data_IF_583019711047
#
_entry.id   IF_583019711047
#
_cell.length_a   1.000
_cell.length_b   1.000
_cell.length_c   1.000
_cell.angle_alpha   90.00
_cell.angle_beta   90.00
_cell.angle_gamma   90.00
#
_symmetry.space_group_name_H-M   'P 1'
#
loop_
_entity.id
_entity.type
_entity.pdbx_description
1 polymer ?
#
# COMPACT_ATOMS: atom_id res chain seq x y z
N UNK A 1 -29.80 -6.36 47.07
CA UNK A 1 -29.15 -6.53 46.12
C UNK A 1 -29.21 -5.82 45.08
N UNK A 2 -29.12 -4.17 44.86
CA UNK A 2 -28.83 -3.53 44.22
C UNK A 2 -27.74 -3.63 43.16
N UNK A 3 -27.49 -3.80 41.85
CA UNK A 3 -26.43 -3.73 41.08
C UNK A 3 -25.64 -2.79 41.01
N UNK A 4 -24.28 -2.41 40.56
CA UNK A 4 -23.64 -1.85 40.63
C UNK A 4 -23.51 -0.91 39.15
N UNK A 5 -23.54 0.69 38.88
CA UNK A 5 -23.70 0.75 38.05
C UNK A 5 -21.98 0.71 37.29
N UNK A 6 -22.15 0.26 36.00
CA UNK A 6 -21.01 0.49 35.38
C UNK A 6 -20.45 1.84 35.03
N UNK A 7 -19.29 2.14 35.62
CA UNK A 7 -18.97 3.50 35.55
C UNK A 7 -17.55 2.98 34.39
N UNK A 8 -17.39 3.48 33.19
CA UNK A 8 -16.67 3.31 32.27
C UNK A 8 -15.34 4.21 32.82
N UNK A 9 -14.17 3.78 33.32
CA UNK A 9 -13.15 3.97 33.91
C UNK A 9 -12.39 4.95 32.97
N UNK A 10 -12.35 6.79 33.32
CA UNK A 10 -11.49 7.68 32.79
C UNK A 10 -10.66 6.93 32.27
N UNK A 11 -9.63 6.02 32.42
CA UNK A 11 -8.38 6.01 31.75
C UNK A 11 -8.45 5.51 30.38
N UNK A 12 -9.82 4.53 29.98
CA UNK A 12 -10.44 4.04 28.98
C UNK A 12 -10.51 4.78 27.71
N UNK A 13 -11.33 5.99 28.27
CA UNK A 13 -11.74 7.10 27.51
C UNK A 13 -10.73 7.89 27.04
N UNK A 14 -9.79 8.15 27.78
CA UNK A 14 -8.71 9.17 27.53
C UNK A 14 -7.41 8.30 26.17
N UNK A 15 -7.54 6.72 26.78
CA UNK A 15 -6.75 5.74 25.78
C UNK A 15 -7.61 5.59 24.36
N UNK A 16 -8.36 5.80 24.32
CA UNK A 16 -9.32 5.75 22.86
C UNK A 16 -8.81 7.18 22.25
N UNK A 17 -9.57 8.02 22.96
CA UNK A 17 -9.36 9.61 22.06
C UNK A 17 -7.73 9.37 22.06
N UNK A 18 -7.31 9.14 22.56
CA UNK A 18 -5.31 9.30 21.57
C UNK A 18 -4.92 8.27 20.69
N UNK A 19 -6.08 7.32 20.49
CA UNK A 19 -5.63 6.08 19.47
C UNK A 19 -5.83 6.77 18.23
N UNK A 20 -7.70 7.52 18.29
CA UNK A 20 -8.54 8.20 17.67
C UNK A 20 -7.53 9.05 16.31
N UNK A 21 -6.82 9.94 17.51
CA UNK A 21 -5.67 10.80 16.92
C UNK A 21 -4.93 10.33 16.18
N UNK A 22 -4.21 9.14 16.40
CA UNK A 22 -2.69 8.56 16.19
C UNK A 22 -3.47 7.79 14.87
N UNK A 23 -4.49 7.40 14.76
CA UNK A 23 -5.16 6.92 13.29
C UNK A 23 -5.54 8.04 12.19
N UNK A 24 -6.15 9.50 13.21
CA UNK A 24 -6.09 10.20 12.08
C UNK A 24 -4.92 11.04 11.57
N UNK A 25 -4.05 10.86 12.31
CA UNK A 25 -2.59 10.99 12.02
C UNK A 25 -1.72 10.39 11.09
N UNK A 26 -1.91 9.36 10.98
CA UNK A 26 -1.11 7.86 10.29
C UNK A 26 -2.43 7.94 8.73
N UNK A 27 -3.40 7.92 8.99
CA UNK A 27 -3.97 8.05 7.86
C UNK A 27 -4.76 9.40 7.36
N UNK A 28 -3.99 9.93 6.49
CA UNK A 28 -4.37 11.49 5.81
C UNK A 28 -4.57 11.32 4.49
N UNK A 29 -4.81 12.83 4.16
CA UNK A 29 -4.42 13.09 2.53
C UNK A 29 -3.68 13.76 2.25
N UNK A 30 -2.60 13.52 3.35
CA UNK A 30 -0.82 14.29 2.81
C UNK A 30 -0.15 13.80 2.50
N UNK A 31 0.34 13.99 1.16
CA UNK A 31 1.36 12.82 0.43
C UNK A 31 2.65 12.68 1.25
N UNK A 32 3.25 12.43 2.20
CA UNK A 32 4.01 11.85 3.30
C UNK A 32 3.52 10.60 3.75
N UNK A 33 5.07 10.11 4.13
CA UNK A 33 5.14 8.89 4.45
C UNK A 33 4.55 8.83 6.28
N UNK A 34 3.71 7.47 6.39
CA UNK A 34 3.23 7.32 7.84
C UNK A 34 4.54 7.46 8.58
N UNK A 35 3.82 8.68 9.58
CA UNK A 35 5.40 8.44 10.91
C UNK A 35 5.07 7.46 11.53
N UNK A 36 6.15 6.80 11.87
CA UNK A 36 5.85 5.44 12.91
C UNK A 36 5.75 5.31 14.51
N UNK A 37 5.78 6.57 15.06
CA UNK A 37 5.35 6.93 16.51
C UNK A 37 3.37 6.70 16.16
N UNK A 38 3.52 7.32 15.09
CA UNK A 38 1.77 7.10 15.48
C UNK A 38 1.54 5.49 14.68
N UNK A 39 1.89 4.60 13.82
CA UNK A 39 1.24 3.24 13.30
C UNK A 39 2.39 2.06 14.60
N UNK A 40 3.37 2.59 15.19
CA UNK A 40 3.66 2.38 16.64
C UNK A 40 2.69 2.55 17.26
N UNK A 41 1.80 3.62 18.32
CA UNK A 41 0.93 3.47 19.03
C UNK A 41 -0.47 2.97 18.79
N UNK A 42 -0.75 2.54 17.46
CA UNK A 42 -1.98 1.89 16.54
C UNK A 42 -2.05 0.28 17.22
N UNK A 43 -0.43 -0.22 16.89
CA UNK A 43 -0.31 -1.73 16.89
C UNK A 43 -0.24 -1.93 18.51
N UNK A 44 0.53 -1.05 19.08
CA UNK A 44 0.80 -0.81 20.76
C UNK A 44 -0.98 -0.79 21.03
N UNK A 45 -1.92 -0.28 20.96
CA UNK A 45 -2.90 -0.28 21.48
C UNK A 45 -3.88 -1.86 20.74
N UNK A 46 -3.64 -2.14 19.81
CA UNK A 46 -4.01 -3.36 19.19
C UNK A 46 -3.76 -4.68 20.71
N UNK A 47 -2.89 -5.08 20.70
CA UNK A 47 -2.14 -5.49 22.03
C UNK A 47 -2.94 -5.07 23.62
N UNK A 48 -2.97 -4.02 23.74
CA UNK A 48 -3.78 -3.90 24.81
C UNK A 48 -5.37 -3.95 24.87
N UNK A 49 -5.74 -3.56 23.63
CA UNK A 49 -7.59 -4.20 23.48
C UNK A 49 -7.69 -5.44 23.41
N UNK A 50 -6.64 -6.25 23.00
CA UNK A 50 -6.90 -7.84 22.45
C UNK A 50 -7.49 -8.05 21.31
N UNK A 51 -7.30 -7.19 20.06
CA UNK A 51 -7.90 -6.96 19.03
C UNK A 51 -7.60 -5.56 18.80
N UNK A 52 -7.95 -5.54 16.98
CA UNK A 52 -8.24 -4.08 16.31
C UNK A 52 -9.52 -3.35 15.74
N UNK A 53 -10.25 -3.48 17.41
CA UNK A 53 -11.50 -3.01 17.50
C UNK A 53 -11.66 -1.68 16.79
N UNK A 54 -10.45 -0.45 18.09
CA UNK A 54 -10.82 0.54 17.83
C UNK A 54 -9.79 1.00 16.66
N UNK A 55 -9.37 0.37 16.09
CA UNK A 55 -8.72 0.56 14.73
C UNK A 55 -9.67 0.71 13.74
N UNK A 56 -10.79 -0.65 13.47
CA UNK A 56 -11.75 -0.42 12.54
C UNK A 56 -13.03 0.14 12.70
N UNK A 57 -13.34 0.39 14.11
CA UNK A 57 -14.09 1.72 14.55
C UNK A 57 -13.99 2.70 13.95
N UNK A 58 -12.55 3.34 13.88
CA UNK A 58 -12.35 4.82 12.94
C UNK A 58 -12.03 4.58 11.33
N UNK A 59 -11.55 3.20 10.87
CA UNK A 59 -11.27 2.72 9.97
C UNK A 59 -12.52 3.30 8.58
N UNK A 60 -13.73 2.49 9.21
CA UNK A 60 -14.91 2.43 8.36
C UNK A 60 -15.28 3.85 8.07
N UNK A 61 -15.04 4.79 8.89
CA UNK A 61 -15.54 6.63 8.73
C UNK A 61 -14.36 6.72 8.10
N UNK A 62 -13.47 6.22 7.67
CA UNK A 62 -12.66 7.04 6.45
C UNK A 62 -13.47 7.34 5.22
N UNK A 63 -13.33 8.50 4.60
CA UNK A 63 -13.73 8.97 3.56
C UNK A 63 -12.70 8.08 2.29
N UNK A 64 -12.28 6.84 2.23
CA UNK A 64 -11.40 6.05 1.65
C UNK A 64 -11.78 6.47 -0.03
N UNK A 65 -13.08 6.56 -0.32
CA UNK A 65 -13.58 6.81 -1.60
C UNK A 65 -12.61 8.49 -2.01
N UNK A 66 -12.87 9.29 -1.01
CA UNK A 66 -12.35 10.77 -1.47
C UNK A 66 -11.07 10.65 -1.71
N UNK A 67 -9.73 9.73 -1.70
CA UNK A 67 -8.49 10.17 -1.32
C UNK A 67 -7.70 8.88 -2.21
N UNK A 68 -7.32 8.65 -2.86
CA UNK A 68 -6.23 7.89 -3.08
C UNK A 68 -5.13 7.45 -2.54
N UNK A 69 -4.79 9.11 -2.11
CA UNK A 69 -3.62 8.53 -1.04
C UNK A 69 -4.33 8.76 0.35
N UNK A 70 -5.33 9.00 0.49
CA UNK A 70 -5.51 8.35 1.74
C UNK A 70 -5.81 6.84 2.46
N UNK A 71 -6.56 6.26 0.75
CA UNK A 71 -6.27 4.47 0.84
C UNK A 71 -5.05 4.23 0.74
N UNK A 72 -4.20 4.59 -0.06
CA UNK A 72 -2.59 3.77 0.14
C UNK A 72 -2.46 3.85 1.56
N UNK A 73 -2.77 4.96 2.28
CA UNK A 73 -2.46 4.90 4.04
C UNK A 73 -2.91 3.96 4.67
N UNK A 74 -4.17 4.06 4.39
CA UNK A 74 -5.08 3.16 5.00
C UNK A 74 -4.59 1.54 5.01
N UNK A 75 -4.01 1.23 3.69
CA UNK A 75 -3.76 -0.22 3.35
C UNK A 75 -1.90 -0.54 4.36
N UNK A 76 -1.22 0.54 4.16
CA UNK A 76 -0.05 0.35 4.81
C UNK A 76 -0.41 0.48 6.15
N UNK A 77 -1.16 1.17 6.60
CA UNK A 77 -1.40 1.05 8.29
C UNK A 77 -1.72 -0.52 8.32
N UNK A 78 -2.97 -1.07 7.63
CA UNK A 78 -4.07 -2.54 7.92
C UNK A 78 -2.54 -3.40 7.62
N UNK A 79 -1.55 -3.25 6.95
CA UNK A 79 -0.41 -4.02 6.35
C UNK A 79 0.51 -4.24 7.70
N UNK A 80 0.61 -2.89 8.10
CA UNK A 80 1.70 -2.88 9.97
C UNK A 80 0.31 -3.59 10.58
N UNK A 81 -0.46 -3.86 10.98
CA UNK A 81 -1.29 -3.97 11.77
C UNK A 81 -1.59 -5.28 12.10
N UNK A 82 -1.72 -5.73 10.56
CA UNK A 82 -1.40 -7.25 10.49
C UNK A 82 -0.56 -7.78 10.79
N UNK A 83 0.62 -7.40 10.59
CA UNK A 83 1.69 -8.36 10.68
C UNK A 83 2.62 -8.34 12.38
N UNK A 84 2.69 -6.83 13.04
CA UNK A 84 2.42 -6.72 14.21
C UNK A 84 1.66 -6.36 15.37
N UNK A 85 0.43 -6.72 14.96
CA UNK A 85 -0.71 -6.38 16.02
C UNK A 85 -1.09 -7.66 16.80
N UNK A 86 -1.75 -7.96 17.22
CA UNK A 86 -2.28 -8.88 18.50
C UNK A 86 -2.79 -9.77 17.69
N UNK A 87 -2.42 -11.13 17.98
CA UNK A 87 -3.23 -12.50 17.18
C UNK A 87 -4.69 -12.13 16.67
N UNK A 88 -5.53 -11.69 17.12
CA UNK A 88 -6.51 -11.61 17.04
C UNK A 88 -7.43 -10.27 15.83
N UNK A 89 -6.13 -9.70 15.76
CA UNK A 89 -6.21 -9.07 14.53
C UNK A 89 -6.52 -9.60 12.83
N UNK A 90 -6.44 -10.61 12.88
CA UNK A 90 -6.37 -11.31 12.33
C UNK A 90 -8.24 -11.64 11.54
N UNK A 91 -8.54 -12.10 12.96
CA UNK A 91 -10.05 -12.53 12.39
C UNK A 91 -10.97 -11.24 12.51
N UNK A 92 -10.75 -9.95 13.19
CA UNK A 92 -11.23 -8.94 12.92
C UNK A 92 -10.89 -8.38 11.61
N UNK A 93 -9.92 -8.08 10.83
CA UNK A 93 -9.41 -7.62 9.24
C UNK A 93 -10.62 -9.12 8.55
N UNK A 94 -10.36 -10.58 8.87
CA UNK A 94 -12.04 -11.06 8.16
C UNK A 94 -13.12 -10.48 8.27
N UNK A 95 -13.95 -9.99 9.05
CA UNK A 95 -15.13 -9.40 9.03
C UNK A 95 -14.63 -8.23 8.26
N UNK A 96 -14.17 -7.48 7.94
CA UNK A 96 -14.12 -6.19 6.79
C UNK A 96 -13.48 -6.69 6.07
N UNK A 97 -13.25 -8.03 5.33
CA UNK A 97 -12.53 -8.26 3.80
C UNK A 97 -13.13 -7.68 2.81
N UNK A 98 -15.17 -7.18 3.11
CA UNK A 98 -15.71 -7.11 2.22
C UNK A 98 -15.37 -5.62 1.71
N UNK A 99 -15.17 -5.06 2.77
CA UNK A 99 -15.19 -3.33 2.77
C UNK A 99 -13.12 -3.15 1.82
N UNK A 100 -12.33 -4.14 2.39
CA UNK A 100 -11.18 -3.84 1.74
C UNK A 100 -11.15 -4.29 0.30
N UNK A 101 -12.10 -5.16 0.06
CA UNK A 101 -12.30 -5.67 -1.85
C UNK A 101 -12.80 -4.12 -2.17
N UNK A 102 -14.22 -3.81 -1.45
CA UNK A 102 -15.05 -2.51 -2.34
C UNK A 102 -14.20 -1.69 -2.34
N UNK A 103 -12.42 -0.98 -1.38
CA UNK A 103 -12.42 -0.31 -1.68
C UNK A 103 -11.28 -0.20 -3.03
N UNK A 104 -10.59 -1.75 -3.41
CA UNK A 104 -9.96 -1.98 -4.45
C UNK A 104 -10.61 -1.96 -5.67
N UNK A 105 -11.59 -2.25 -5.75
CA UNK A 105 -12.25 -2.57 -6.97
C UNK A 105 -13.15 -0.85 -7.47
N UNK A 106 -13.30 0.02 -5.95
CA UNK A 106 -13.44 1.18 -6.53
C UNK A 106 -12.12 1.97 -7.36
N UNK A 107 -10.99 1.86 -6.73
CA UNK A 107 -10.18 2.74 -7.58
C UNK A 107 -9.25 1.49 -8.24
N UNK A 108 -9.54 0.50 -8.57
CA UNK A 108 -9.26 -0.18 -9.85
C UNK A 108 -9.99 0.09 -11.10
N UNK A 109 -11.05 0.44 -11.19
CA UNK A 109 -11.99 1.29 -12.10
C UNK A 109 -11.91 2.66 -12.33
N UNK A 110 -11.03 3.56 -11.60
CA UNK A 110 -10.84 4.60 -11.55
C UNK A 110 -9.17 4.70 -12.31
N UNK A 111 -8.89 5.74 -13.17
CA UNK A 111 -7.65 5.90 -14.38
C UNK A 111 -6.47 6.47 -13.25
N UNK A 112 -6.74 6.60 -12.02
CA UNK A 112 -5.56 6.94 -10.63
C UNK A 112 -4.65 6.68 -10.38
N UNK A 113 -3.40 7.72 -10.27
CA UNK A 113 -2.04 6.85 -10.21
C UNK A 113 -1.92 6.36 -8.86
N UNK A 114 -2.11 6.67 -8.17
CA UNK A 114 -2.30 6.17 -6.53
C UNK A 114 -2.98 5.05 -6.64
N UNK A 115 -4.23 5.15 -7.03
CA UNK A 115 -5.84 4.33 -7.25
C UNK A 115 -5.12 3.13 -7.72
N UNK A 116 -4.43 2.53 -8.96
CA UNK A 116 -3.84 1.94 -9.52
C UNK A 116 -3.26 0.98 -8.25
N UNK A 117 -2.49 1.49 -7.13
CA UNK A 117 -1.44 0.96 -6.40
C UNK A 117 -2.53 0.57 -5.07
N UNK A 118 -3.31 1.07 -4.99
CA UNK A 118 -4.48 1.13 -3.61
C UNK A 118 -5.14 -0.33 -4.18
N UNK A 119 -5.66 -0.53 -5.38
CA UNK A 119 -6.45 -1.69 -5.79
C UNK A 119 -5.58 -2.94 -5.76
N UNK A 120 -3.92 -2.92 -6.36
CA UNK A 120 -3.17 -3.55 -5.88
C UNK A 120 -2.89 -4.13 -4.73
N UNK A 121 -2.46 -3.24 -4.08
CA UNK A 121 -2.29 -3.52 -2.80
C UNK A 121 -3.78 -3.88 -2.07
N UNK A 122 -5.15 -3.58 -1.74
CA UNK A 122 -5.72 -4.30 -1.52
C UNK A 122 -5.94 -6.04 -2.04
N UNK A 123 -5.60 -6.07 -3.16
CA UNK A 123 -5.70 -7.64 -3.23
C UNK A 123 -4.36 -8.54 -2.91
N UNK A 124 -3.37 -7.64 -2.15
CA UNK A 124 -2.02 -8.26 -1.16
C UNK A 124 -2.89 -8.69 -0.24
N UNK A 125 -3.73 -7.79 0.36
CA UNK A 125 -3.92 -7.80 2.02
C UNK A 125 -4.82 -8.77 1.83
N UNK A 126 -5.89 -8.74 0.87
CA UNK A 126 -6.92 -9.93 0.39
C UNK A 126 -5.95 -11.49 0.49
N UNK A 127 -5.50 -11.13 -0.67
CA UNK A 127 -4.41 -12.85 -0.40
C UNK A 127 -3.96 -13.26 0.97
N UNK A 128 -3.10 -11.74 1.71
CA UNK A 128 -2.38 -12.10 2.96
C UNK A 128 -3.58 -12.43 4.48
N UNK A 129 -4.48 -12.23 4.09
CA UNK A 129 -6.00 -12.52 5.31
C UNK A 129 -6.24 -14.05 4.82
N UNK A 130 -6.50 -14.55 3.49
CA UNK A 130 -6.91 -15.60 3.29
C UNK A 130 -6.05 -16.65 3.27
N UNK A 131 -4.72 -16.21 3.31
CA UNK A 131 -3.58 -16.87 3.53
C UNK A 131 -3.99 -17.92 4.91
N UNK A 132 -3.39 -16.31 5.95
CA UNK A 132 -3.37 -16.66 7.35
C UNK A 132 -4.54 -17.72 8.24
N UNK A 133 -5.82 -16.59 7.58
CA UNK A 133 -7.07 -17.89 8.09
C UNK A 133 -6.77 -18.90 7.57
N UNK A 134 -6.16 -19.48 6.83
CA UNK A 134 -6.01 -20.73 5.94
C UNK A 134 -4.78 -21.39 6.87
N UNK A 135 -3.94 -21.27 6.93
CA UNK A 135 -2.86 -21.55 7.65
C UNK A 135 -2.81 -20.69 8.99
N UNK A 136 -2.84 -21.03 10.31
CA UNK A 136 -3.05 -20.69 11.11
C UNK A 136 -1.89 -20.70 11.91
N UNK A 137 -0.75 -21.56 11.43
CA UNK A 137 0.55 -21.98 11.82
C UNK A 137 1.65 -20.37 11.28
N UNK A 138 1.35 -20.43 10.30
CA UNK A 138 2.03 -18.91 10.14
C UNK A 138 1.38 -17.78 10.32
N UNK A 139 1.81 -17.36 11.47
CA UNK A 139 1.35 -15.49 11.65
C UNK A 139 1.57 -14.54 11.03
N UNK A 140 0.56 -13.81 11.13
CA UNK A 140 0.98 -12.82 9.77
C UNK A 140 2.50 -12.17 9.31
N UNK A 141 3.21 -12.01 10.27
CA UNK A 141 4.32 -11.65 10.74
C UNK A 141 5.15 -12.62 9.61
N UNK A 142 4.73 -13.74 9.52
CA UNK A 142 5.58 -14.91 8.35
C UNK A 142 6.98 -15.26 9.19
N UNK A 143 6.68 -15.35 10.24
CA UNK A 143 8.40 -15.59 11.48
C UNK A 143 8.13 -16.96 11.63
N UNK A 144 8.20 -17.97 11.06
CA UNK A 144 8.08 -19.51 11.74
C UNK A 144 9.23 -20.48 11.63
N UNK A 145 9.91 -21.09 11.98
CA UNK A 145 10.80 -22.27 12.25
C UNK A 145 10.78 -22.87 11.32
N UNK A 146 11.75 -23.79 10.52
CA UNK A 146 11.57 -24.80 9.60
C UNK A 146 11.08 -26.11 10.34
N UNK A 147 11.32 -26.19 11.68
CA UNK A 147 10.58 -27.31 11.47
C UNK A 147 8.81 -27.22 11.66
N UNK A 148 8.25 -26.01 12.02
CA UNK A 148 6.96 -25.07 12.10
C UNK A 148 6.32 -26.03 10.50
N UNK A 149 7.42 -25.19 9.45
CA UNK A 149 7.06 -25.34 8.00
C UNK A 149 7.08 -26.71 7.40
N UNK A 150 7.89 -27.43 7.85
CA UNK A 150 8.06 -29.10 7.85
C UNK A 150 6.82 -29.73 8.30
N UNK A 151 6.28 -29.46 9.34
CA UNK A 151 5.42 -29.51 10.05
C UNK A 151 3.67 -29.75 9.36
N UNK A 152 3.11 -28.23 9.02
CA UNK A 152 2.58 -27.83 8.10
C UNK A 152 2.56 -28.53 6.89
N UNK A 153 3.41 -28.42 6.17
CA UNK A 153 3.61 -29.04 5.00
C UNK A 153 3.16 -30.34 5.19
N UNK A 154 3.63 -31.08 6.14
CA UNK A 154 3.08 -32.83 6.43
C UNK A 154 4.15 -33.34 5.87
N UNK A 155 3.43 -34.84 5.36
CA UNK A 155 3.95 -35.92 4.18
C UNK A 155 2.95 -35.81 3.21
N UNK A 156 1.87 -35.54 3.17
CA UNK A 156 0.52 -35.71 1.79
C UNK A 156 1.51 -34.82 0.18
N UNK A 157 1.72 -35.19 -0.21
CA UNK A 157 1.69 -34.57 -1.46
C UNK A 157 0.92 -33.37 -1.82
N UNK A 158 -0.23 -33.59 -1.76
CA UNK A 158 -1.06 -32.80 -1.82
C UNK A 158 -1.06 -31.49 -1.05
N UNK A 159 -1.08 -31.71 0.07
CA UNK A 159 -0.76 -30.35 0.90
C UNK A 159 0.40 -29.46 0.68
N UNK A 160 1.64 -30.37 0.64
CA UNK A 160 2.91 -29.84 0.13
C UNK A 160 2.34 -28.68 -1.52
N UNK A 161 2.02 -29.38 -2.30
CA UNK A 161 1.82 -29.12 -3.45
C UNK A 161 1.01 -27.62 -3.08
N UNK A 162 -0.17 -27.81 -2.76
CA UNK A 162 -0.72 -26.86 -2.22
C UNK A 162 -0.40 -25.10 -1.55
N UNK A 163 -0.28 -26.02 -0.87
CA UNK A 163 1.16 -24.79 0.48
C UNK A 163 1.73 -23.72 -1.01
N UNK A 164 2.83 -24.85 -1.80
CA UNK A 164 3.45 -24.14 -2.48
C UNK A 164 3.07 -23.32 -3.36
N UNK A 165 1.82 -23.68 -4.16
CA UNK A 165 1.24 -22.61 -4.98
C UNK A 165 0.90 -21.53 -4.38
N UNK A 166 0.32 -21.74 -3.14
CA UNK A 166 -0.15 -20.80 -2.22
C UNK A 166 0.44 -19.42 -1.80
N UNK A 167 2.03 -19.91 -1.41
CA UNK A 167 2.75 -19.35 -0.92
C UNK A 167 3.19 -18.34 -2.42
N UNK A 168 3.30 -19.12 -3.45
CA UNK A 168 4.03 -18.19 -4.96
C UNK A 168 2.75 -17.07 -5.35
N UNK A 169 1.59 -17.36 -4.59
CA UNK A 169 0.84 -16.67 -4.79
C UNK A 169 0.44 -15.35 -4.34
N UNK A 170 0.87 -15.57 -3.05
CA UNK A 170 1.34 -14.38 -2.00
C UNK A 170 2.86 -13.82 -2.73
N UNK A 171 3.93 -14.60 -3.02
CA UNK A 171 4.93 -13.98 -3.23
C UNK A 171 4.48 -13.30 -4.60
N UNK A 172 4.17 -13.61 -5.83
CA UNK A 172 3.14 -12.76 -6.87
C UNK A 172 2.54 -11.14 -6.33
N UNK A 173 1.80 -11.29 -5.40
CA UNK A 173 1.07 -10.54 -4.71
C UNK A 173 2.09 -9.51 -4.32
N UNK A 174 3.03 -9.30 -3.67
CA UNK A 174 4.14 -8.90 -3.13
C UNK A 174 5.37 -8.09 -3.89
N UNK A 175 5.30 -9.05 -4.96
CA UNK A 175 6.23 -8.73 -6.14
C UNK A 175 5.27 -7.96 -6.79
N UNK A 176 4.41 -8.21 -7.21
CA UNK A 176 3.09 -7.01 -8.47
C UNK A 176 3.31 -5.41 -7.79
N UNK A 177 3.42 -5.49 -6.27
CA UNK A 177 2.83 -4.10 -5.60
C UNK A 177 4.43 -3.42 -5.70
N UNK A 178 5.34 -4.03 -5.64
CA UNK A 178 6.73 -3.60 -5.66
C UNK A 178 7.21 -3.17 -6.99
N UNK A 179 6.78 -3.85 -7.63
CA UNK A 179 7.16 -3.33 -9.35
C UNK A 179 6.12 -2.59 -9.87
N UNK A 180 4.65 -2.47 -9.37
CA UNK A 180 4.26 -1.36 -9.47
C UNK A 180 4.64 0.43 -9.08
N UNK A 181 4.52 -0.10 -7.69
CA UNK A 181 5.54 1.37 -7.09
C UNK A 181 6.51 1.47 -7.74
N UNK A 182 7.45 1.16 -7.87
CA UNK A 182 8.68 1.53 -8.83
C UNK A 182 8.38 1.72 -10.08
N UNK A 183 7.34 1.34 -10.67
CA UNK A 183 7.17 1.69 -12.38
C UNK A 183 6.68 3.11 -12.06
N UNK A 184 6.15 3.68 -10.96
CA UNK A 184 5.66 4.72 -10.92
C UNK A 184 6.41 5.95 -9.95
N UNK A 185 7.42 5.41 -10.26
CA UNK A 185 8.82 6.63 -9.55
C UNK A 185 9.92 6.91 -10.81
N UNK A 186 9.87 8.42 -10.77
CA UNK A 186 11.08 8.63 -11.54
C UNK A 186 12.27 7.98 -11.40
N UNK A 187 13.18 7.62 -12.24
CA UNK A 187 14.29 6.36 -11.95
C UNK A 187 15.64 6.93 -11.38
N UNK A 188 15.51 8.54 -10.94
CA UNK A 188 16.48 9.00 -10.21
C UNK A 188 16.64 8.72 -8.87
N UNK A 189 17.78 8.16 -8.20
CA UNK A 189 18.05 7.77 -6.94
C UNK A 189 18.16 9.17 -6.10
N UNK A 190 17.86 10.56 -6.23
CA UNK A 190 18.22 11.52 -5.79
C UNK A 190 16.89 12.08 -5.41
N UNK A 191 15.52 11.25 -5.59
CA UNK A 191 14.46 11.63 -5.49
C UNK A 191 13.83 10.79 -4.18
N UNK A 192 14.42 9.97 -4.13
CA UNK A 192 14.00 9.29 -2.82
C UNK A 192 13.95 9.63 -1.48
N UNK A 193 14.53 11.10 -1.45
CA UNK A 193 14.64 11.97 -0.12
C UNK A 193 13.05 13.16 -0.50
N UNK A 194 12.22 12.83 -0.97
CA UNK A 194 10.76 14.24 -1.61
C UNK A 194 9.78 12.76 -0.81
N UNK A 195 9.31 14.00 -0.20
CA UNK A 195 7.79 13.27 1.31
C UNK A 195 7.23 12.26 -0.05
N UNK A 196 6.58 12.48 -1.11
CA UNK A 196 5.17 11.84 -1.73
C UNK A 196 6.38 10.60 -2.28
N UNK A 197 7.34 10.55 -2.45
CA UNK A 197 8.03 9.26 -3.19
C UNK A 197 8.52 8.40 -1.46
N UNK A 198 8.78 8.68 -0.40
CA UNK A 198 9.26 8.13 0.66
C UNK A 198 7.09 7.34 1.00
N UNK A 199 6.27 8.75 0.49
CA UNK A 199 4.91 8.00 1.03
C UNK A 199 4.65 6.71 0.23
N UNK A 200 5.16 6.65 -1.42
CA UNK A 200 4.97 5.39 -2.10
C UNK A 200 6.10 4.34 -1.92
N UNK A 201 7.19 4.76 -0.94
CA UNK A 201 8.17 3.79 -0.42
C UNK A 201 8.02 2.82 0.88
N UNK A 202 7.50 3.45 1.36
CA UNK A 202 7.21 3.13 3.07
C UNK A 202 6.95 1.95 3.09
N UNK A 203 5.37 1.42 2.20
CA UNK A 203 4.86 0.16 2.61
C UNK A 203 5.84 -1.01 1.95
N UNK A 204 6.86 -0.66 1.22
CA UNK A 204 7.62 -2.16 0.52
C UNK A 204 8.53 -2.22 1.21
N UNK A 205 8.84 -1.64 2.65
CA UNK A 205 9.62 -2.24 3.84
C UNK A 205 8.69 -3.46 4.21
N UNK A 206 7.06 -3.82 4.43
CA UNK A 206 6.75 -4.70 4.73
C UNK A 206 6.82 -6.13 3.80
N UNK A 207 6.98 -4.62 2.56
CA UNK A 207 6.77 -6.26 1.26
C UNK A 207 7.99 -7.15 1.24
N UNK A 208 9.14 -6.16 1.55
CA UNK A 208 10.57 -7.04 1.92
C UNK A 208 10.34 -7.98 2.88
N UNK A 209 10.06 -7.40 4.30
CA UNK A 209 10.02 -8.23 4.70
C UNK A 209 9.27 -9.63 4.87
N UNK A 210 7.74 -9.72 4.08
CA UNK A 210 7.37 -10.54 3.94
C UNK A 210 7.63 -11.43 2.48
N UNK A 211 8.38 -11.16 1.74
CA UNK A 211 8.98 -11.58 0.44
C UNK A 211 10.34 -12.24 1.32
N UNK A 212 10.81 -11.71 2.03
CA UNK A 212 12.14 -12.82 2.67
C UNK A 212 11.96 -14.08 3.14
N UNK A 213 10.67 -14.16 3.85
CA UNK A 213 10.30 -15.38 4.74
C UNK A 213 9.60 -16.26 3.57
N UNK A 214 8.81 -15.13 2.59
CA UNK A 214 7.87 -16.28 1.39
C UNK A 214 8.91 -17.08 0.61
N UNK A 215 10.38 -16.33 -0.03
CA UNK A 215 11.35 -16.74 -1.14
C UNK A 215 11.74 -17.92 -0.19
N UNK A 216 12.38 -18.11 1.45
CA UNK A 216 12.94 -18.81 2.16
C UNK A 216 11.93 -20.02 1.98
N UNK A 217 10.59 -20.14 2.49
CA UNK A 217 9.68 -21.37 2.27
C UNK A 217 9.68 -21.62 1.49
N UNK A 218 9.51 -20.92 -0.25
CA UNK A 218 9.24 -21.28 -1.44
C UNK A 218 10.40 -22.52 -1.81
N UNK A 219 11.74 -21.85 -1.43
CA UNK A 219 13.00 -22.70 -1.44
C UNK A 219 13.17 -24.51 -0.90
N UNK A 220 12.26 -24.27 0.50
CA UNK A 220 12.08 -25.56 1.15
C UNK A 220 11.02 -26.39 0.79
N UNK A 221 10.14 -26.09 0.40
CA UNK A 221 9.09 -26.75 -0.43
C UNK A 221 9.02 -27.18 -1.99
N UNK A 222 9.58 -26.31 -2.57
CA UNK A 222 10.71 -26.69 -3.86
C UNK A 222 11.41 -28.46 -3.53
N UNK A 223 12.47 -28.08 -2.54
CA UNK A 223 12.73 -29.22 -2.71
C UNK A 223 11.91 -30.48 -1.97
N UNK A 224 11.12 -30.48 -1.18
CA UNK A 224 10.73 -31.01 -0.49
C UNK A 224 9.53 -31.93 -1.79
N UNK A 225 8.81 -30.94 -2.57
CA UNK A 225 8.27 -31.41 -3.56
C UNK A 225 9.26 -32.56 -4.44
N UNK A 226 10.53 -31.96 -4.82
CA UNK A 226 11.18 -32.66 -5.59
C UNK A 226 11.95 -33.73 -5.42
N UNK A 227 11.50 -34.31 -3.59
CA UNK A 227 11.76 -35.21 -2.81
C UNK A 227 10.57 -36.23 -3.11
N UNK A 228 9.20 -35.86 -3.62
CA UNK A 228 8.60 -36.55 -3.22
C UNK A 228 8.11 -36.46 -4.85
N UNK A 229 8.37 -35.99 -5.55
CA UNK A 229 7.49 -35.81 -7.14
C UNK A 229 8.91 -36.14 -8.29
N UNK A 230 7.77 -36.62 -9.18
CA UNK A 230 9.39 -37.03 -11.17
C UNK A 230 9.01 -34.96 -11.01
N UNK A 231 10.58 -35.11 -11.69
CA UNK A 231 10.91 -33.71 -12.26
C UNK A 231 10.11 -32.91 -12.96
N UNK A 232 9.83 -34.00 -14.04
CA UNK A 232 8.61 -33.45 -15.09
C UNK A 232 7.29 -33.00 -14.91
N UNK A 233 6.82 -33.17 -13.72
CA UNK A 233 5.63 -32.87 -12.80
C UNK A 233 5.70 -31.70 -12.48
N UNK A 234 7.36 -31.34 -12.07
CA UNK A 234 7.50 -30.05 -11.07
C UNK A 234 7.93 -29.02 -12.38
N UNK A 235 8.11 -28.94 -13.43
CA UNK A 235 8.28 -28.19 -14.52
C UNK A 235 7.92 -26.63 -14.34
N UNK A 236 6.47 -26.84 -13.84
CA UNK A 236 5.91 -24.92 -14.15
C UNK A 236 5.84 -24.66 -12.84
N UNK A 237 6.15 -25.55 -11.39
CA UNK A 237 6.58 -24.86 -10.40
C UNK A 237 8.23 -24.37 -10.50
N UNK A 238 9.11 -24.68 -11.43
CA UNK A 238 10.31 -24.65 -11.61
C UNK A 238 10.41 -23.05 -12.59
N UNK A 239 9.46 -23.04 -13.48
CA UNK A 239 9.37 -21.87 -14.31
C UNK A 239 9.02 -20.86 -13.43
N UNK A 240 7.50 -20.62 -12.56
CA UNK A 240 7.36 -19.77 -11.62
C UNK A 240 8.60 -19.45 -10.86
N UNK A 241 8.84 -20.07 -10.09
CA UNK A 241 9.98 -19.92 -8.89
C UNK A 241 11.09 -19.69 -9.65
N UNK A 242 11.74 -19.31 -10.76
CA UNK A 242 12.96 -18.87 -11.86
C UNK A 242 12.11 -17.18 -11.89
N UNK A 243 11.02 -17.15 -12.78
CA UNK A 243 10.43 -15.63 -12.30
C UNK A 243 10.24 -15.01 -11.35
N UNK A 244 9.87 -15.59 -10.04
CA UNK A 244 10.11 -15.02 -8.69
C UNK A 244 11.02 -14.47 -7.81
N UNK A 245 12.13 -15.52 -7.95
CA UNK A 245 13.44 -15.28 -7.82
C UNK A 245 14.11 -13.99 -8.55
N UNK A 246 13.59 -13.87 -10.21
CA UNK A 246 14.39 -13.02 -11.23
C UNK A 246 13.90 -11.66 -10.27
N UNK A 247 12.75 -11.73 -9.94
CA UNK A 247 11.72 -10.31 -9.72
C UNK A 247 12.12 -9.86 -8.22
N UNK A 248 12.62 -10.83 -7.33
CA UNK A 248 13.02 -10.66 -6.15
C UNK A 248 14.52 -9.79 -6.26
N UNK A 249 15.13 -10.37 -6.48
CA UNK A 249 16.66 -10.45 -7.09
C UNK A 249 16.45 -8.65 -7.34
N UNK A 250 16.04 -8.79 -8.46
CA UNK A 250 15.69 -7.45 -8.92
C UNK A 250 15.17 -6.25 -7.70
N UNK A 251 14.18 -6.28 -7.38
CA UNK A 251 13.53 -5.60 -6.13
C UNK A 251 14.69 -5.52 -4.70
N UNK A 252 14.95 -6.53 -4.35
CA UNK A 252 16.17 -6.21 -3.56
C UNK A 252 17.32 -5.59 -3.37
N UNK A 253 17.82 -5.69 -4.74
CA UNK A 253 18.75 -4.83 -4.74
C UNK A 253 18.46 -3.36 -5.44
N UNK A 254 17.62 -2.79 -5.98
CA UNK A 254 17.03 -1.67 -6.21
C UNK A 254 16.66 -0.68 -5.06
N UNK A 255 16.20 -1.43 -4.04
CA UNK A 255 15.50 -1.39 -2.31
C UNK A 255 17.14 -1.09 -2.25
N UNK A 256 17.99 -1.94 -1.88
CA UNK A 256 19.36 -2.04 -1.45
C UNK A 256 19.94 -0.73 -1.62
N UNK A 257 20.23 -0.19 -2.88
CA UNK A 257 20.56 0.72 -3.67
C UNK A 257 19.95 2.03 -3.05
N UNK A 258 18.96 2.46 -2.41
CA UNK A 258 17.48 3.98 -2.33
C UNK A 258 18.35 4.34 -1.03
N UNK A 259 18.95 5.33 -0.93
CA UNK A 259 19.17 6.04 0.52
C UNK A 259 17.91 5.44 1.73
N UNK A 260 16.61 6.07 0.73
CA UNK A 260 15.40 5.81 2.35
C UNK A 260 15.48 4.53 2.89
N UNK A 261 15.45 3.16 2.48
CA UNK A 261 16.05 1.93 2.68
C UNK A 261 17.04 1.83 3.47
N UNK A 262 18.02 2.19 3.07
CA UNK A 262 19.33 1.94 3.77
C UNK A 262 19.32 2.89 4.87
N UNK A 263 18.54 3.99 5.40
CA UNK A 263 18.25 4.30 6.96
C UNK A 263 17.65 3.38 7.43
N UNK A 264 16.91 2.95 7.46
CA UNK A 264 15.18 2.38 8.15
C UNK A 264 15.61 0.56 8.50
N UNK A 265 16.51 -0.05 7.23
CA UNK A 265 16.41 -1.18 6.77
C UNK A 265 17.71 -1.66 6.28
N UNK A 266 18.22 -3.01 6.85
CA UNK A 266 19.16 -3.81 5.65
C UNK A 266 18.71 -4.53 5.22
N UNK A 267 18.79 -4.56 4.23
CA UNK A 267 18.01 -5.84 3.03
C UNK A 267 18.90 -6.96 2.78
N UNK A 268 18.77 -7.84 2.82
CA UNK A 268 19.16 -9.04 2.04
C UNK A 268 19.92 -9.24 1.04
N UNK A 269 21.39 -9.51 0.90
CA UNK A 269 21.78 -10.08 -0.68
C UNK A 269 21.30 -11.53 -1.16
N UNK A 270 20.47 -11.30 -2.20
CA UNK A 270 20.51 -12.86 -2.77
C UNK A 270 20.69 -13.11 -3.58
N UNK A 271 21.48 -14.78 -3.52
CA UNK A 271 22.54 -15.22 -4.21
C UNK A 271 22.60 -14.97 -5.53
N UNK A 272 23.55 -15.40 -6.14
CA UNK A 272 23.88 -14.76 -7.90
C UNK A 272 22.72 -16.05 -8.87
N UNK A 273 23.17 -17.32 -8.30
CA UNK A 273 22.31 -17.96 -9.24
C UNK A 273 21.00 -18.78 -8.78
N UNK A 274 19.79 -19.04 -8.85
CA UNK A 274 18.47 -19.44 -7.86
C UNK A 274 19.23 -21.14 -7.63
N UNK A 275 18.61 -21.40 -6.46
CA UNK A 275 19.23 -22.99 -6.31
C UNK A 275 18.69 -23.98 -7.04
N UNK A 276 19.52 -25.13 -7.32
CA UNK A 276 19.59 -26.13 -8.36
C UNK A 276 18.36 -27.20 -7.66
N UNK A 277 17.04 -27.39 -7.78
CA UNK A 277 16.10 -28.41 -7.33
C UNK A 277 16.38 -29.29 -7.61
N UNK A 278 17.01 -29.58 -8.48
CA UNK A 278 17.68 -31.48 -9.27
C UNK A 278 18.84 -32.12 -8.37
N UNK A 279 19.21 -30.86 -7.49
CA UNK A 279 20.94 -31.16 -6.85
C UNK A 279 20.26 -31.00 -5.56
N UNK A 280 19.76 -32.39 -4.19
CA UNK A 280 19.48 -32.48 -3.23
C UNK A 280 20.41 -31.67 -2.30
N UNK A 281 21.47 -31.76 -2.78
CA UNK A 281 22.54 -31.27 -2.19
C UNK A 281 22.61 -29.19 -1.70
N UNK A 282 22.78 -28.74 -2.81
CA UNK A 282 21.86 -27.61 -2.99
C UNK A 282 21.32 -27.02 -2.12
N UNK A 283 20.57 -27.63 -1.38
CA UNK A 283 19.66 -26.85 0.00
C UNK A 283 20.39 -26.54 0.94
N UNK A 284 21.48 -27.45 1.34
CA UNK A 284 22.72 -26.99 2.46
C UNK A 284 23.78 -25.76 2.42
N UNK A 285 23.19 -25.11 0.93
CA UNK A 285 24.01 -24.14 0.62
C UNK A 285 23.06 -22.94 0.35
N UNK A 286 21.42 -23.00 0.96
CA UNK A 286 20.79 -22.45 1.14
C UNK A 286 20.75 -21.57 2.46
N UNK A 287 20.76 -20.34 2.05
CA UNK A 287 21.08 -18.97 3.16
C UNK A 287 19.41 -18.71 3.58
N UNK A 288 18.49 -18.53 4.89
CA UNK A 288 17.47 -17.78 4.94
C UNK A 288 17.74 -16.44 4.74
N UNK A 289 17.32 -15.88 4.17
CA UNK A 289 17.83 -14.18 4.00
C UNK A 289 16.81 -13.63 5.08
N UNK A 290 17.70 -12.03 6.00
CA UNK A 290 17.07 -12.01 7.20
C UNK A 290 17.30 -10.58 7.26
N UNK A 291 16.10 -9.80 7.02
CA UNK A 291 15.46 -8.41 7.12
C UNK A 291 16.06 -7.73 8.29
N UNK A 292 17.39 -7.29 8.69
CA UNK A 292 17.17 -6.31 10.12
C UNK A 292 16.82 -5.03 10.07
N UNK A 293 15.63 -4.67 11.00
CA UNK A 293 15.34 -3.40 11.20
C UNK A 293 16.10 -2.84 12.59
N UNK A 294 16.87 -1.82 12.69
CA UNK A 294 17.58 -1.06 13.65
C UNK A 294 16.29 -0.91 14.42
N UNK A 295 16.67 -1.19 16.12
CA UNK A 295 15.66 -0.87 16.90
C UNK A 295 16.21 0.75 17.28
N UNK A 296 15.11 0.93 17.48
CA UNK A 296 14.67 2.63 17.51
C UNK A 296 14.98 3.27 19.39
N UNK A 297 15.60 3.39 19.35
CA UNK A 297 16.49 4.05 20.79
C UNK A 297 14.27 4.20 21.35
N UNK A 298 14.50 4.31 22.32
CA UNK A 298 13.41 4.33 23.21
C UNK A 298 13.11 6.40 23.52
N UNK A 299 11.88 6.58 22.64
CA UNK A 299 11.37 8.37 22.47
C UNK A 299 10.73 8.28 24.08
N UNK A 300 11.61 8.49 24.58
CA UNK A 300 10.77 9.24 26.08
C UNK A 300 9.35 9.98 25.42
N UNK A 301 8.12 9.04 26.10
CA UNK A 301 7.20 9.52 25.86
C UNK A 301 6.69 10.94 26.81
N UNK A 302 6.74 11.91 26.12
CA UNK A 302 6.66 13.44 26.65
C UNK A 302 5.06 13.01 26.30
N UNK A 303 4.46 13.84 27.60
CA UNK A 303 3.01 13.32 27.93
C UNK A 303 2.35 14.70 27.20
N UNK A 304 1.48 14.41 25.83
CA UNK A 304 0.97 15.47 25.01
C UNK A 304 -0.16 16.06 26.02
N UNK A 305 0.52 17.41 26.36
CA UNK A 305 -0.10 18.48 27.30
C UNK A 305 -1.93 18.09 27.29
N UNK A 306 -2.73 18.12 27.92
CA UNK A 306 -4.24 18.12 28.00
C UNK A 306 -4.53 19.13 27.28
N UNK A 307 -5.19 19.57 26.10
CA UNK A 307 -6.16 20.51 25.91
C UNK A 307 -7.23 20.03 26.30
N UNK A 308 -7.45 20.96 27.37
CA UNK A 308 -8.84 21.18 28.22
C UNK A 308 -9.87 22.00 27.29
N UNK A 309 -10.49 21.33 26.90
CA UNK A 309 -11.83 21.22 26.40
C UNK A 309 -12.14 22.65 27.65
N UNK A 310 -12.40 23.49 28.00
CA UNK A 310 -12.61 24.71 28.54
C UNK A 310 -13.39 25.41 27.99
N UNK A 311 -14.97 25.14 27.77
CA UNK A 311 -15.58 26.39 27.31
C UNK A 311 -15.74 27.66 28.36
N UNK A 312 -15.29 29.07 27.51
CA UNK A 312 -15.58 30.13 27.97
C UNK A 312 -14.50 31.30 27.75
N UNK A 313 -14.38 31.79 26.63
CA UNK A 313 -13.82 33.06 27.02
C UNK A 313 -13.07 33.82 27.26
N UNK A 314 -11.99 34.40 27.38
CA UNK A 314 -10.89 35.44 27.63
C UNK A 314 -9.98 34.63 29.13
N UNK A 315 -8.75 34.79 28.86
CA UNK A 315 -7.36 36.08 28.63
C UNK A 315 -6.28 35.69 28.54
N UNK A 316 -5.34 36.41 27.72
CA UNK A 316 -4.12 36.24 27.59
C UNK A 316 -3.27 36.47 29.00
N UNK A 317 -2.01 36.40 28.64
CA UNK A 317 -0.93 36.11 29.65
C UNK A 317 -0.27 37.60 30.17
N UNK A 318 0.00 38.16 31.33
CA UNK A 318 0.84 39.00 32.08
C UNK A 318 2.24 38.14 32.89
N UNK A 319 3.27 39.05 31.74
CA UNK A 319 4.86 38.35 32.64
C UNK A 319 5.13 39.30 33.97
N UNK A 320 5.50 39.23 35.13
CA UNK A 320 6.53 39.89 36.21
C UNK A 320 6.82 41.08 35.65
N UNK A 321 7.22 42.60 36.45
CA UNK A 321 7.40 42.63 37.84
C UNK A 321 7.86 44.08 38.00
N UNK A 322 7.57 44.33 39.13
CA UNK A 322 7.46 44.49 40.61
C UNK A 322 6.86 45.63 41.32
N UNK A 323 5.95 45.21 42.67
CA UNK A 323 5.92 46.16 43.65
C UNK A 323 5.68 47.56 43.84
N UNK A 324 4.51 47.36 44.46
CA UNK A 324 4.14 47.97 46.30
C UNK A 324 2.57 48.60 46.33
N UNK A 325 2.44 47.74 47.83
CA UNK A 325 1.10 48.21 47.70
C UNK A 325 0.72 49.44 48.62
N UNK A 326 -0.32 50.22 49.41
CA UNK A 326 -1.55 49.06 49.74
C UNK A 326 -3.20 50.10 49.72
N UNK A 327 -3.87 49.51 49.61
CA UNK A 327 -5.46 49.50 50.51
C UNK A 327 -6.20 50.14 49.49
N UNK A 328 -7.29 50.20 49.21
CA UNK A 328 -8.54 50.12 50.27
C UNK A 328 -10.22 49.94 49.63
N UNK A 329 -11.02 49.43 50.00
CA UNK A 329 -12.43 48.83 49.85
C UNK A 329 -13.16 49.43 48.89
N UNK A 330 -14.11 49.46 48.32
CA UNK A 330 -15.45 49.92 48.52
C UNK A 330 -16.30 49.90 46.60
N UNK A 331 -17.39 48.91 46.69
CA UNK A 331 -18.41 49.80 46.17
C UNK A 331 -18.89 50.13 45.07
N UNK A 332 -19.85 49.36 44.22
CA UNK A 332 -21.40 49.75 43.26
C UNK A 332 -20.55 50.66 41.77
N UNK A 333 -21.28 50.30 40.88
CA UNK A 333 -21.35 50.68 39.55
C UNK A 333 -22.06 52.49 39.53
N UNK A 334 -22.92 52.62 38.11
CA UNK A 334 -22.66 51.82 36.86
C UNK A 334 -22.58 52.67 35.63
N UNK A 335 -22.27 52.56 34.44
CA UNK A 335 -22.60 52.88 33.76
C UNK A 335 -22.08 54.64 32.75
N UNK A 336 -21.16 55.15 31.76
CA UNK A 336 -21.62 55.65 30.68
C UNK A 336 -20.46 55.75 29.48
N UNK A 337 -20.93 55.23 27.98
CA UNK A 337 -20.35 55.20 27.50
C UNK A 337 -19.17 56.36 26.33
N UNK A 338 -18.61 55.52 26.42
CA UNK A 338 -16.67 56.16 25.53
C UNK A 338 -16.19 55.71 24.60
N UNK A 339 -16.26 55.97 23.68
CA UNK A 339 -15.41 55.68 22.72
C UNK A 339 -14.15 55.00 22.15
N UNK A 340 -14.07 53.78 22.21
CA UNK A 340 -13.00 53.33 21.63
C UNK A 340 -12.11 53.75 20.24
N UNK A 341 -11.25 54.67 20.96
CA UNK A 341 -10.07 55.42 19.83
C UNK A 341 -9.07 54.95 20.40
N UNK A 342 -8.10 53.63 19.62
CA UNK A 342 -6.72 53.86 19.77
C UNK A 342 -6.37 52.24 18.87
N UNK A 343 -4.87 51.87 18.45
CA UNK A 343 -4.43 52.39 17.21
C UNK A 343 -3.59 50.78 16.21
N UNK A 344 -4.56 49.88 16.87
CA UNK A 344 -4.40 48.46 16.33
C UNK A 344 -4.90 48.26 15.18
N UNK A 345 -5.96 48.64 14.87
CA UNK A 345 -6.87 48.71 14.01
C UNK A 345 -6.11 48.92 12.38
N UNK A 346 -5.89 50.74 12.65
CA UNK A 346 -4.90 51.05 11.33
C UNK A 346 -3.88 50.09 10.98
N UNK A 347 -3.20 49.92 12.10
CA UNK A 347 -1.80 48.81 11.52
C UNK A 347 -2.43 47.69 10.68
N UNK A 348 -3.22 47.38 11.02
CA UNK A 348 -4.02 46.02 10.04
C UNK A 348 -4.33 46.21 9.26
N UNK A 349 -5.41 47.11 9.25
CA UNK A 349 -5.87 47.74 7.96
C UNK A 349 -4.91 48.19 6.69
N UNK A 350 -3.82 49.04 7.01
CA UNK A 350 -2.99 49.88 6.03
C UNK A 350 -2.15 48.53 5.42
N UNK A 351 -1.39 47.40 5.89
CA UNK A 351 -1.06 46.14 6.12
C UNK A 351 -1.65 45.31 5.16
N UNK A 352 -3.00 45.30 4.93
CA UNK A 352 -3.93 44.95 4.05
C UNK A 352 -4.24 45.74 2.64
N UNK A 353 -4.03 46.82 2.80
CA UNK A 353 -4.09 48.25 2.01
C UNK A 353 -2.72 47.71 1.20
N UNK A 354 -1.28 47.74 1.93
CA UNK A 354 -0.28 46.92 1.14
C UNK A 354 -0.23 45.92 0.28
N UNK A 355 -0.81 44.98 1.15
CA UNK A 355 -0.95 43.69 0.38
C UNK A 355 -2.22 43.65 -0.62
N UNK A 356 -3.18 44.10 -0.56
CA UNK A 356 -4.04 44.48 -2.27
C UNK A 356 -3.43 45.25 -3.08
N UNK A 357 -2.68 46.10 -3.13
CA UNK A 357 -1.93 47.20 -3.84
C UNK A 357 -1.19 45.90 -4.67
N UNK A 358 0.07 44.78 -3.91
CA UNK A 358 0.66 44.14 -4.29
C UNK A 358 0.24 43.16 -5.16
N UNK A 359 -0.99 42.49 -5.03
CA UNK A 359 -1.83 41.52 -5.59
C UNK A 359 -1.87 41.74 -6.83
N UNK A 360 -2.68 43.66 -6.72
CA UNK A 360 -3.10 44.05 -8.27
C UNK A 360 -2.11 44.37 -9.05
N UNK A 361 -0.96 44.89 -8.86
CA UNK A 361 0.71 44.78 -9.25
C UNK A 361 1.03 43.66 -9.96
N UNK A 362 1.11 42.72 -9.17
CA UNK A 362 1.28 41.10 -9.95
C UNK A 362 0.05 41.00 -11.21
N UNK A 363 -0.97 41.50 -10.80
CA UNK A 363 -1.85 40.82 -11.60
C UNK A 363 -1.78 41.60 -12.79
N UNK A 364 -1.17 42.74 -12.88
CA UNK A 364 -0.64 43.42 -14.39
C UNK A 364 0.11 43.07 -14.96
N UNK A 365 1.35 42.97 -14.15
CA UNK A 365 2.82 42.33 -14.51
C UNK A 365 2.54 40.67 -15.21
N UNK A 366 1.35 40.27 -14.75
CA UNK A 366 1.04 38.64 -15.44
C UNK A 366 0.21 38.91 -16.50
N UNK A 367 -0.76 39.89 -16.95
CA UNK A 367 -1.44 40.16 -17.62
C UNK A 367 -0.21 41.06 -19.09
N UNK A 368 0.53 41.72 -18.51
CA UNK A 368 1.60 42.46 -19.60
C UNK A 368 2.51 41.48 -20.03
N UNK A 369 3.25 40.42 -19.27
CA UNK A 369 3.39 39.51 -19.56
C UNK A 369 2.59 38.48 -20.76
N UNK A 370 1.28 38.03 -20.45
CA UNK A 370 0.19 37.35 -21.37
C UNK A 370 0.19 38.26 -22.62
N UNK A 371 0.62 39.60 -22.73
CA UNK A 371 0.28 40.16 -23.77
C UNK A 371 1.57 40.31 -24.92
N UNK A 372 2.87 40.21 -24.09
CA UNK A 372 4.59 40.28 -25.26
C UNK A 372 4.00 38.88 -25.48
N UNK A 373 3.94 37.61 -25.43
CA UNK A 373 3.50 36.81 -25.90
C UNK A 373 2.25 36.43 -26.94
N UNK A 374 2.67 37.59 -27.63
CA UNK A 374 2.13 36.57 -29.84
C UNK A 374 2.96 36.33 -30.33
N UNK A 375 2.08 35.03 -30.77
CA UNK A 375 2.34 34.25 -32.12
C UNK A 375 3.06 34.65 -33.30
N UNK A 376 4.70 34.96 -33.39
CA UNK A 376 4.96 35.35 -34.19
C UNK A 376 5.23 33.79 -34.91
N UNK A 377 4.26 33.24 -36.28
CA UNK A 377 4.89 33.17 -37.46
C UNK A 377 3.88 32.96 -39.03
N UNK A 378 4.07 33.96 -39.54
CA UNK A 378 3.38 33.74 -41.00
C UNK A 378 3.36 35.17 -41.83
N UNK A 379 4.11 35.46 -42.89
CA UNK A 379 3.96 36.22 -44.27
C UNK A 379 4.75 36.77 -44.51
N UNK A 380 5.85 36.32 -45.31
CA UNK A 380 6.24 36.81 -46.83
C UNK A 380 7.20 35.71 -47.30
N UNK A 381 7.22 34.99 -48.62
CA UNK A 381 6.63 35.48 -50.04
C UNK A 381 6.13 34.68 -50.61
N UNK A 382 5.39 34.39 -51.40
CA UNK A 382 4.93 33.88 -52.54
C UNK A 382 5.98 33.56 -53.67
N UNK A 383 6.25 32.09 -54.48
CA UNK A 383 6.48 32.39 -55.65
C UNK A 383 5.53 31.11 -56.18
N UNK A 384 4.52 31.05 -57.61
CA UNK A 384 3.64 30.11 -58.12
C UNK A 384 2.45 29.56 -58.08
N UNK A 385 1.93 29.71 -59.11
CA UNK A 385 1.05 29.08 -59.60
C UNK A 385 -0.61 29.40 -59.34
N UNK A 386 -1.05 30.36 -60.37
CA UNK A 386 -2.39 30.05 -60.45
C UNK A 386 -3.38 28.90 -61.32
N UNK A 387 -4.75 29.50 -61.60
CA UNK A 387 -5.76 29.07 -60.48
C UNK A 387 -6.93 27.85 -61.06
N UNK A 388 -7.86 27.89 -60.48
CA UNK A 388 -9.36 27.99 -61.13
C UNK A 388 -10.53 27.17 -59.69
N UNK A 389 -11.03 28.10 -58.89
CA UNK A 389 -12.46 28.49 -59.34
C UNK A 389 -13.59 27.47 -60.00
N UNK A 390 -15.16 27.91 -59.25
CA UNK A 390 -15.61 27.08 -58.13
C UNK A 390 -16.61 26.64 -57.99
N UNK A 391 -17.58 26.46 -56.52
CA UNK A 391 -19.07 25.99 -56.95
C UNK A 391 -19.13 24.85 -55.79
N UNK A 392 -20.07 24.60 -55.29
CA UNK A 392 -21.57 25.14 -54.33
C UNK A 392 -22.37 24.16 -53.76
N UNK A 393 -22.55 24.28 -51.95
CA UNK A 393 -23.57 24.58 -51.66
C UNK A 393 -24.78 23.38 -51.42
N UNK A 394 -25.07 23.33 -50.06
CA UNK A 394 -26.29 22.53 -49.62
C UNK A 394 -26.47 21.28 -49.12
N UNK A 395 -27.52 20.66 -48.27
CA UNK A 395 -28.29 21.18 -47.51
C UNK A 395 -29.20 19.89 -47.10
N UNK A 396 -29.42 19.58 -45.83
CA UNK A 396 -30.74 18.80 -45.21
C UNK A 396 -30.26 17.63 -44.90
N UNK A 397 -30.85 17.59 -44.04
CA UNK A 397 -31.92 15.82 -42.78
C UNK A 397 -33.15 15.78 -43.42
N UNK A 398 -34.14 15.06 -43.03
CA UNK A 398 -34.52 14.59 -41.53
C UNK A 398 -34.93 13.28 -41.54
N UNK A 399 -35.49 12.65 -40.28
CA UNK A 399 -35.55 11.78 -39.09
C UNK A 399 -36.67 10.66 -39.49
N UNK A 400 -37.09 9.58 -38.83
CA UNK A 400 -38.16 8.74 -37.59
C UNK A 400 -38.77 7.59 -38.62
N UNK A 401 -38.79 6.59 -37.89
CA UNK A 401 -40.32 5.99 -38.33
C UNK A 401 -39.88 4.15 -37.88
N UNK A 402 -40.28 3.24 -36.63
CA UNK A 402 -40.80 2.58 -36.34
C UNK A 402 -40.92 0.98 -36.87
N UNK A 403 -40.78 -0.23 -35.71
CA UNK A 403 -41.57 -0.99 -35.83
C UNK A 403 -41.11 -2.86 -36.23
N UNK A 404 -41.29 -3.46 -35.35
CA UNK A 404 -41.59 -5.11 -35.61
C UNK A 404 -40.53 -5.87 -35.69
N UNK A 405 -41.37 -6.99 -33.95
CA UNK A 405 -40.45 -8.36 -34.42
C UNK A 405 -41.23 -9.45 -35.45
N UNK A 406 -40.37 -10.31 -35.09
CA UNK A 406 -41.42 -11.63 -34.54
C UNK A 406 -40.24 -12.82 -34.73
N UNK A 407 -40.17 -13.64 -33.68
CA UNK A 407 -40.14 -14.67 -34.00
C UNK A 407 -39.35 -15.99 -33.27
N UNK A 408 -39.64 -17.24 -32.69
CA UNK A 408 -38.91 -18.44 -32.94
C UNK A 408 -38.20 -19.02 -31.60
N UNK A 409 -38.27 -19.54 -30.80
CA UNK A 409 -38.37 -21.12 -29.90
C UNK A 409 -37.62 -22.40 -30.80
N UNK A 410 -37.25 -22.49 -29.57
CA UNK A 410 -36.90 -24.57 -29.77
C UNK A 410 -35.09 -23.86 -29.74
N UNK A 411 -34.43 -24.98 -28.31
CA UNK A 411 -34.54 -26.00 -27.91
C UNK A 411 -33.95 -27.49 -28.35
N UNK A 412 -33.22 -27.78 -27.84
CA UNK A 412 -32.92 -29.38 -28.27
C UNK A 412 -31.41 -29.89 -27.83
N UNK A 413 -31.20 -30.55 -26.56
CA UNK A 413 -29.97 -31.29 -26.08
C UNK A 413 -29.87 -32.29 -27.09
N UNK A 414 -28.59 -32.80 -27.37
CA UNK A 414 -28.30 -34.26 -27.30
C UNK A 414 -26.98 -34.25 -27.31
N UNK A 415 -26.22 -35.08 -26.48
CA UNK A 415 -25.17 -35.89 -25.99
C UNK A 415 -25.60 -37.02 -27.14
N UNK A 416 -24.38 -37.44 -27.65
CA UNK A 416 -24.30 -38.87 -28.41
C UNK A 416 -22.84 -39.05 -28.10
N UNK A 417 -22.39 -40.48 -27.81
CA UNK A 417 -21.27 -41.43 -27.90
C UNK A 417 -20.66 -41.52 -29.37
N UNK A 418 -19.81 -42.08 -29.66
CA UNK A 418 -19.31 -43.07 -30.16
C UNK A 418 -17.60 -43.15 -30.34
N UNK A 419 -17.58 -45.03 -29.91
CA UNK A 419 -16.72 -45.01 -29.76
C UNK A 419 -15.64 -45.46 -30.89
N UNK A 420 -14.15 -45.73 -30.94
CA UNK A 420 -13.91 -46.75 -31.90
C UNK A 420 -11.96 -46.60 -32.02
N UNK A 421 -11.58 -47.81 -31.24
CA UNK A 421 -10.22 -48.14 -32.40
C UNK A 421 -8.89 -47.64 -32.50
N UNK A 422 -7.99 -48.09 -31.98
CA UNK A 422 -7.08 -48.97 -32.65
C UNK A 422 -5.57 -48.59 -33.12
N UNK A 423 -4.47 -48.97 -32.90
CA UNK A 423 -3.23 -48.83 -33.42
C UNK A 423 -2.02 -49.10 -32.55
N UNK A 424 -1.70 -50.34 -32.10
CA UNK A 424 -0.79 -50.80 -31.45
C UNK A 424 0.26 -51.70 -33.02
N UNK A 425 1.31 -50.53 -32.75
CA UNK A 425 2.64 -51.79 -33.26
C UNK A 425 3.63 -51.75 -32.51
N UNK A 426 4.04 -52.97 -31.99
CA UNK A 426 5.76 -53.00 -31.72
C UNK A 426 6.94 -53.30 -32.62
N UNK A 427 7.99 -53.09 -31.85
CA UNK A 427 9.16 -53.77 -32.07
C UNK A 427 10.94 -53.18 -32.87
N UNK A 428 11.44 -53.19 -32.30
CA UNK A 428 12.44 -54.24 -32.38
C UNK A 428 13.82 -54.06 -32.45
N UNK A 429 15.32 -53.91 -32.24
CA UNK A 429 16.61 -54.18 -32.65
C UNK A 429 17.58 -53.05 -31.84
N UNK A 430 17.97 -53.52 -30.58
CA UNK A 430 19.00 -54.75 -30.16
C UNK A 430 20.29 -54.78 -30.88
N UNK A 431 21.06 -54.76 -29.85
CA UNK A 431 22.39 -55.22 -29.49
C UNK A 431 24.21 -54.80 -29.79
N UNK A 432 25.16 -54.62 -29.26
CA UNK A 432 26.45 -54.53 -29.08
C UNK A 432 27.16 -53.83 -28.50
N UNK A 433 27.16 -54.31 -27.61
CA UNK A 433 28.10 -54.93 -26.40
C UNK A 433 29.64 -54.43 -27.05
N UNK A 434 30.48 -54.78 -26.01
CA UNK A 434 32.27 -54.87 -25.71
C UNK A 434 32.62 -53.65 -25.59
N UNK A 435 33.52 -53.56 -24.65
CA UNK A 435 34.69 -54.40 -23.70
C UNK A 435 35.88 -53.26 -23.41
N UNK A 436 36.52 -53.24 -22.35
CA UNK A 436 37.60 -53.25 -21.86
C UNK A 436 38.39 -51.78 -21.89
N UNK A 437 39.04 -51.61 -20.87
CA UNK A 437 40.05 -50.87 -20.38
C UNK A 437 40.63 -50.29 -19.10
N UNK A 438 41.71 -51.43 -18.80
CA UNK A 438 42.28 -51.04 -17.61
C UNK A 438 43.36 -50.06 -17.44
N UNK A 439 43.79 -49.51 -16.08
CA UNK A 439 44.93 -48.84 -15.74
C UNK A 439 45.57 -47.49 -15.83
N UNK A 440 45.66 -46.56 -14.89
CA UNK A 440 46.89 -46.23 -14.86
C UNK A 440 47.14 -44.45 -14.64
N UNK A 441 46.82 -43.90 -13.37
CA UNK A 441 47.92 -42.67 -12.80
C UNK A 441 47.15 -42.47 -11.91
#
# INVERSE_FOLDING_TARGET
>A
FTAPHGGVTPGLSWCRKGKAISISKAINTQEAPVKEKHARRIILGTHHEKGAFTFWSYAIGLPLPSSAILSWKFCHVLHKVLRDGHPNVLQDCQRYRSNIRETGDLWGHLHDRYGQLVSIYTRLLLTKISFHVKHPEFPPGLEVSDEVLEKTAGTDVNNIFQLTVELFDYLDCELKLSESVFRQLNTSMAVSQMSAVQCRLAPLIQVIQDCSHLYHYSVKLMFKLHSCLPADTLQGHRDRFHEQFRSLKNFFKKASDMLYFKRLIQIPRLPESPPNFLRASALAEHVKPVVVIPEEAPEDEEPENLIEISTTSTTEPQVGHPLSSPDHLGSQGPVAAATWDQPAFVHRDAQIESLNKEVETLRAEMKKIKLEVKPGWGGRTGWGGVPCDPAGAALHHPAEGTGEQPGGRGGGAAQAEAEGAGGQRAAAGRAGEAAEGEAGQ
#
